data_IF_744145859973
#
_entry.id   IF_744145859973
#
_cell.length_a   1.000
_cell.length_b   1.000
_cell.length_c   1.000
_cell.angle_alpha   90.00
_cell.angle_beta   90.00
_cell.angle_gamma   90.00
#
_symmetry.space_group_name_H-M   'P 1'
#
loop_
_entity.id
_entity.type
_entity.pdbx_description
1 polymer ?
#
# COMPACT_ATOMS: atom_id res chain seq x y z
N UNK A 1 -85.08 -42.53 12.31
CA UNK A 1 -84.92 -42.78 11.07
C UNK A 1 -84.19 -41.48 10.70
N UNK A 2 -82.78 -41.90 11.20
CA UNK A 2 -81.66 -40.77 10.99
C UNK A 2 -80.92 -40.61 8.88
N UNK A 3 -80.93 -39.24 8.97
CA UNK A 3 -79.79 -38.92 7.57
C UNK A 3 -78.80 -38.77 8.27
N UNK A 4 -77.71 -39.58 7.56
CA UNK A 4 -76.16 -39.23 7.83
C UNK A 4 -75.68 -37.41 6.93
N UNK A 5 -75.22 -36.89 7.69
CA UNK A 5 -74.20 -36.25 7.25
C UNK A 5 -72.54 -36.71 6.46
N UNK A 6 -72.45 -36.64 5.17
CA UNK A 6 -71.30 -37.39 4.97
C UNK A 6 -70.63 -35.74 5.00
N UNK A 7 -69.38 -35.87 5.03
CA UNK A 7 -68.42 -34.66 4.88
C UNK A 7 -67.89 -35.07 3.78
N UNK A 8 -67.59 -33.64 3.21
CA UNK A 8 -67.25 -33.72 1.84
C UNK A 8 -65.48 -32.78 1.88
N UNK A 9 -64.93 -34.37 1.51
CA UNK A 9 -63.41 -34.00 1.89
C UNK A 9 -62.78 -33.61 0.51
N UNK A 10 -62.29 -32.41 0.66
CA UNK A 10 -61.54 -31.81 -0.53
C UNK A 10 -59.78 -32.16 -0.31
N UNK A 11 -59.55 -32.38 -1.42
CA UNK A 11 -58.41 -33.18 -1.94
C UNK A 11 -57.07 -31.67 -1.19
N UNK A 12 -56.50 -32.61 -0.49
CA UNK A 12 -55.13 -31.80 -0.32
C UNK A 12 -54.19 -31.90 -1.86
N UNK A 13 -53.63 -30.30 -2.89
CA UNK A 13 -53.35 -30.41 -3.47
C UNK A 13 -51.38 -30.67 -3.29
N UNK A 14 -51.22 -31.85 -3.12
CA UNK A 14 -49.77 -32.52 -3.07
C UNK A 14 -48.63 -31.25 -3.63
N UNK A 15 -48.48 -30.19 -3.64
CA UNK A 15 -47.24 -29.98 -4.56
C UNK A 15 -45.85 -30.74 -4.13
N UNK A 16 -45.49 -31.11 -5.60
CA UNK A 16 -44.05 -31.92 -5.04
C UNK A 16 -43.37 -30.92 -4.13
N UNK A 17 -42.33 -30.92 -3.57
CA UNK A 17 -41.48 -30.46 -2.99
C UNK A 17 -40.46 -30.63 -3.19
N UNK A 18 -40.06 -29.94 -4.59
CA UNK A 18 -38.45 -30.13 -5.85
C UNK A 18 -37.33 -29.46 -4.27
N UNK A 19 -36.54 -30.42 -4.59
CA UNK A 19 -35.42 -29.64 -3.56
C UNK A 19 -34.52 -28.53 -4.10
N UNK A 20 -35.08 -27.74 -3.57
CA UNK A 20 -34.06 -26.21 -4.09
C UNK A 20 -32.51 -26.56 -4.39
N UNK A 21 -32.51 -26.34 -5.54
CA UNK A 21 -30.89 -26.60 -5.97
C UNK A 21 -30.01 -25.95 -5.10
N UNK A 22 -29.11 -26.90 -4.40
CA UNK A 22 -28.19 -26.73 -3.26
C UNK A 22 -26.89 -25.57 -4.18
N UNK A 23 -26.75 -24.40 -3.58
CA UNK A 23 -25.65 -24.00 -4.10
C UNK A 23 -24.45 -24.57 -4.36
N UNK A 24 -23.58 -24.53 -5.40
CA UNK A 24 -22.65 -25.28 -5.53
C UNK A 24 -21.52 -24.45 -4.24
N UNK A 25 -20.72 -25.65 -3.76
CA UNK A 25 -20.05 -25.03 -2.03
C UNK A 25 -19.24 -24.10 -2.56
N UNK A 26 -18.80 -23.70 -3.54
CA UNK A 26 -18.00 -22.49 -3.59
C UNK A 26 -18.69 -21.43 -3.61
N UNK A 27 -19.51 -21.25 -4.10
CA UNK A 27 -20.65 -20.08 -4.08
C UNK A 27 -21.16 -20.14 -2.45
N UNK A 28 -21.45 -21.26 -1.72
CA UNK A 28 -22.53 -20.70 -0.73
C UNK A 28 -20.66 -20.07 0.43
N UNK A 29 -19.25 -20.69 0.33
CA UNK A 29 -18.21 -19.90 0.68
C UNK A 29 -18.49 -18.60 0.36
N UNK A 30 -18.26 -18.12 -0.71
CA UNK A 30 -18.26 -16.88 -1.34
C UNK A 30 -19.46 -15.76 -0.83
N UNK A 31 -20.16 -16.23 -0.45
CA UNK A 31 -21.85 -15.19 0.12
C UNK A 31 -21.63 -15.13 1.92
N UNK A 32 -20.47 -16.17 2.23
CA UNK A 32 -20.48 -16.51 3.31
C UNK A 32 -19.17 -15.30 4.40
N UNK A 33 -18.66 -14.74 3.02
CA UNK A 33 -17.40 -13.47 2.98
C UNK A 33 -18.01 -11.96 3.71
N UNK A 34 -17.60 -11.98 4.65
CA UNK A 34 -18.20 -10.53 5.62
C UNK A 34 -17.36 -9.53 5.61
N UNK A 35 -16.52 -9.68 5.59
CA UNK A 35 -14.91 -8.47 5.32
C UNK A 35 -13.85 -8.68 4.18
N UNK A 36 -13.77 -7.85 3.65
CA UNK A 36 -12.70 -7.24 2.77
C UNK A 36 -11.49 -8.11 2.67
N UNK A 37 -11.16 -8.14 3.68
CA UNK A 37 -9.99 -9.30 4.39
C UNK A 37 -10.42 -10.69 4.06
N UNK A 38 -10.83 -11.08 4.38
CA UNK A 38 -11.41 -12.73 3.96
C UNK A 38 -11.96 -12.28 2.38
N UNK A 39 -12.55 -11.88 1.52
CA UNK A 39 -12.19 -11.87 0.36
C UNK A 39 -10.85 -11.79 -0.65
N UNK A 40 -10.20 -10.97 -0.28
CA UNK A 40 -8.99 -11.03 -1.01
C UNK A 40 -8.11 -12.28 -0.16
N UNK A 41 -7.92 -12.71 0.75
CA UNK A 41 -7.47 -13.83 0.77
C UNK A 41 -8.10 -15.45 0.73
N UNK A 42 -9.53 -14.92 0.15
CA UNK A 42 -10.29 -16.05 -0.70
C UNK A 42 -9.91 -15.98 -2.31
N UNK A 43 -10.02 -14.89 -2.70
CA UNK A 43 -9.97 -14.65 -4.05
C UNK A 43 -8.83 -14.86 -4.60
N UNK A 44 -7.79 -14.35 -3.85
CA UNK A 44 -6.34 -14.32 -4.63
C UNK A 44 -5.30 -14.96 -3.51
N UNK A 45 -5.59 -15.39 -2.40
CA UNK A 45 -4.72 -16.06 -1.40
C UNK A 45 -3.74 -15.35 -1.02
N UNK A 46 -4.22 -13.83 -0.86
CA UNK A 46 -3.08 -12.68 -0.56
C UNK A 46 -3.50 -12.39 1.36
N UNK A 47 -2.65 -12.62 2.01
CA UNK A 47 -2.90 -12.56 3.14
C UNK A 47 -2.33 -11.16 3.90
N UNK A 48 -3.30 -10.48 3.90
CA UNK A 48 -3.55 -9.06 4.57
C UNK A 48 -2.76 -8.91 5.79
N UNK A 49 -2.29 -9.13 6.57
CA UNK A 49 -1.68 -9.10 7.76
C UNK A 49 -0.53 -7.91 7.18
N UNK A 50 0.30 -8.44 6.56
CA UNK A 50 1.27 -7.78 6.34
C UNK A 50 1.18 -5.99 5.61
N UNK A 51 -0.22 -5.70 4.82
CA UNK A 51 -0.53 -4.97 4.21
C UNK A 51 -1.85 -4.00 6.14
N UNK A 52 -1.83 -4.56 7.08
CA UNK A 52 -2.07 -4.14 8.40
C UNK A 52 -1.92 -3.15 8.76
N UNK A 53 -1.80 -1.90 9.39
CA UNK A 53 -1.07 -0.72 9.79
C UNK A 53 -1.11 -1.67 11.10
N UNK A 54 -0.28 -2.24 12.17
CA UNK A 54 0.00 -2.46 13.14
C UNK A 54 0.09 -1.99 13.91
N UNK A 55 -0.62 -1.69 15.09
CA UNK A 55 -0.73 -0.56 16.25
C UNK A 55 0.17 -1.33 17.70
N UNK A 56 1.39 -1.82 17.02
CA UNK A 56 2.01 -2.41 18.34
C UNK A 56 2.78 -1.78 18.94
N UNK A 57 3.02 -1.07 20.49
CA UNK A 57 3.46 -1.00 20.72
C UNK A 57 4.05 0.76 21.04
N UNK A 58 2.93 1.63 20.51
CA UNK A 58 2.74 2.82 20.08
C UNK A 58 4.24 3.42 20.20
N UNK A 59 5.31 3.11 19.69
CA UNK A 59 6.47 3.13 18.95
C UNK A 59 6.08 3.39 17.22
N UNK A 60 6.61 4.62 16.37
CA UNK A 60 6.44 4.86 15.35
C UNK A 60 7.79 4.24 14.61
N UNK A 61 7.01 3.16 13.45
CA UNK A 61 7.94 2.11 13.08
C UNK A 61 9.00 2.94 11.84
N UNK A 62 9.98 2.10 11.66
CA UNK A 62 10.80 2.13 10.81
C UNK A 62 10.29 2.29 9.66
N UNK A 63 10.63 3.44 8.53
CA UNK A 63 10.54 3.62 7.56
C UNK A 63 10.24 2.74 6.26
N UNK A 64 10.99 1.82 6.48
CA UNK A 64 10.88 0.75 5.34
C UNK A 64 9.71 -0.21 5.90
N UNK A 65 9.25 -0.72 7.34
CA UNK A 65 7.88 -1.24 6.83
C UNK A 65 6.96 0.00 6.65
N UNK A 66 6.76 0.96 6.47
CA UNK A 66 5.78 1.57 6.21
C UNK A 66 5.46 1.92 4.91
N UNK A 67 6.73 2.10 4.02
CA UNK A 67 6.67 2.02 3.02
C UNK A 67 6.10 0.14 2.21
N UNK A 68 6.86 -0.60 2.76
CA UNK A 68 6.01 -2.32 2.61
C UNK A 68 4.71 -2.51 2.78
N UNK A 69 4.31 -1.58 4.12
CA UNK A 69 3.16 -1.77 4.77
C UNK A 69 2.12 -1.30 3.51
N UNK A 70 2.11 0.13 3.17
CA UNK A 70 1.91 0.41 2.37
C UNK A 70 1.61 0.43 0.82
N UNK A 71 2.22 -0.56 0.46
CA UNK A 71 2.63 -1.28 -1.15
C UNK A 71 1.55 -2.48 -0.71
N UNK A 72 2.02 -3.16 -0.04
CA UNK A 72 0.99 -4.61 0.54
C UNK A 72 -0.47 -3.86 0.08
N UNK A 73 -0.63 -2.67 1.17
CA UNK A 73 -2.36 -2.11 0.91
C UNK A 73 -2.30 -1.87 -0.54
N UNK A 74 -1.36 -1.24 -1.04
CA UNK A 74 -1.96 -0.64 -2.50
C UNK A 74 -2.25 -2.05 -3.57
N UNK A 75 -1.52 -2.87 -3.24
CA UNK A 75 -1.24 -4.31 -4.15
C UNK A 75 -2.78 -4.50 -3.97
N UNK A 76 -3.09 -4.85 -2.56
CA UNK A 76 -4.52 -5.79 -1.99
C UNK A 76 -5.66 -4.96 -2.79
N UNK A 77 -5.76 -3.38 -2.16
CA UNK A 77 -7.08 -2.51 -3.16
C UNK A 77 -7.10 -2.98 -4.55
N UNK A 78 -6.02 -3.05 -5.33
CA UNK A 78 -5.86 -3.28 -6.91
C UNK A 78 -6.34 -4.62 -7.25
N UNK A 79 -5.95 -5.31 -6.48
CA UNK A 79 -6.42 -6.71 -6.89
C UNK A 79 -8.49 -6.62 -6.65
N UNK A 80 -8.48 -6.35 -5.46
CA UNK A 80 -10.26 -6.13 -5.11
C UNK A 80 -10.71 -5.14 -6.41
N UNK A 81 -9.99 -4.25 -7.31
CA UNK A 81 -10.53 -3.91 -8.70
C UNK A 81 -10.60 -2.27 -8.39
N UNK A 82 -9.86 -1.22 -7.48
CA UNK A 82 -9.63 -0.42 -7.65
C UNK A 82 -8.78 0.37 -8.28
N UNK A 83 -8.77 1.47 -8.90
CA UNK A 83 -8.03 1.93 -10.14
C UNK A 83 -7.46 3.11 -10.12
N UNK A 84 -8.54 4.27 -8.70
CA UNK A 84 -7.77 5.16 -8.23
C UNK A 84 -7.83 4.83 -7.08
N UNK A 85 -6.43 4.85 -6.37
CA UNK A 85 -6.45 4.92 -4.76
C UNK A 85 -6.42 6.03 -4.59
N UNK A 86 -6.44 7.11 -4.71
CA UNK A 86 -6.59 8.74 -4.46
C UNK A 86 -7.89 9.01 -3.78
N UNK A 87 -9.18 8.57 -4.95
CA UNK A 87 -10.62 8.93 -4.59
C UNK A 87 -11.20 7.61 -3.51
N UNK A 88 -10.95 8.07 -1.68
CA UNK A 88 -11.14 7.56 -0.86
C UNK A 88 -12.84 7.37 -1.13
N UNK A 89 -13.97 7.76 -1.59
CA UNK A 89 -15.06 7.34 -1.43
C UNK A 89 -15.64 6.55 -2.65
N UNK A 90 -14.13 5.88 -3.73
CA UNK A 90 -14.24 4.57 -4.33
C UNK A 90 -15.26 3.90 -3.31
N UNK A 91 -16.61 2.93 -4.47
CA UNK A 91 -16.70 1.98 -3.90
C UNK A 91 -16.59 0.40 -4.05
N UNK A 92 -16.55 -0.60 -3.11
CA UNK A 92 -15.94 -2.12 -3.52
C UNK A 92 -17.56 -2.82 -2.83
N UNK A 93 -18.06 -3.85 -3.55
CA UNK A 93 -18.80 -4.70 -3.25
C UNK A 93 -18.68 -6.41 -2.98
N UNK A 94 -19.05 -6.73 -1.52
CA UNK A 94 -18.53 -7.77 -1.51
C UNK A 94 -19.43 -8.65 -2.45
N UNK A 95 -19.31 -10.44 -2.07
CA UNK A 95 -20.18 -11.57 -2.63
C UNK A 95 -21.42 -11.26 -1.96
N UNK A 96 -21.77 -11.05 -0.81
CA UNK A 96 -22.92 -10.94 0.49
C UNK A 96 -23.74 -9.72 0.10
N UNK A 97 -23.07 -8.91 -1.26
CA UNK A 97 -24.10 -7.82 -1.59
C UNK A 97 -23.56 -6.23 -0.68
N UNK A 98 -23.14 -6.51 0.71
CA UNK A 98 -22.39 -5.26 1.17
C UNK A 98 -21.56 -4.24 0.49
N UNK A 99 -21.54 -3.39 0.82
CA UNK A 99 -20.93 -2.09 0.15
C UNK A 99 -20.11 -1.33 0.99
N UNK A 100 -18.51 -1.51 0.58
CA UNK A 100 -17.61 -0.36 1.61
C UNK A 100 -16.93 0.40 0.81
N UNK A 101 -16.52 1.75 1.21
CA UNK A 101 -16.30 2.75 0.72
C UNK A 101 -14.25 2.31 0.92
N UNK A 102 -13.45 2.41 -0.07
CA UNK A 102 -11.92 2.61 0.03
C UNK A 102 -11.80 3.08 1.66
N UNK A 103 -12.30 4.46 2.02
CA UNK A 103 -12.20 4.82 3.35
C UNK A 103 -12.51 4.09 4.33
N UNK A 104 -13.56 3.14 4.14
CA UNK A 104 -13.91 2.20 5.57
C UNK A 104 -13.12 0.97 5.60
N UNK A 105 -12.57 0.47 4.30
CA UNK A 105 -11.59 -0.55 4.57
C UNK A 105 -10.29 -0.20 4.55
N UNK A 106 -10.04 0.67 4.31
CA UNK A 106 -8.41 1.40 5.17
C UNK A 106 -8.47 1.40 6.50
N UNK A 107 -9.50 2.17 7.44
CA UNK A 107 -9.77 2.32 8.27
C UNK A 107 -10.12 1.20 9.56
N UNK A 108 -11.32 0.40 9.11
CA UNK A 108 -12.10 -0.50 9.67
C UNK A 108 -11.30 -2.30 9.51
N UNK A 109 -10.61 -2.32 8.44
CA UNK A 109 -10.03 -3.84 8.31
C UNK A 109 -8.54 -3.50 8.08
N UNK A 110 -7.62 -2.72 7.51
CA UNK A 110 -6.37 -1.74 7.19
C UNK A 110 -5.93 -1.23 8.36
N UNK A 111 -6.68 -0.70 9.47
CA UNK A 111 -5.96 0.07 10.44
C UNK A 111 -5.20 1.28 9.75
N UNK A 112 -5.40 1.80 8.35
CA UNK A 112 -4.87 2.92 7.99
C UNK A 112 -6.08 4.20 8.18
N UNK A 113 -4.70 5.23 8.78
CA UNK A 113 -5.43 6.71 8.72
C UNK A 113 -5.29 7.19 7.16
N UNK A 114 -6.72 7.38 6.81
CA UNK A 114 -7.09 7.83 5.22
C UNK A 114 -5.58 8.60 4.61
N UNK A 115 -6.24 9.86 5.57
CA UNK A 115 -5.31 11.13 5.44
C UNK A 115 -3.46 10.40 5.13
N UNK A 116 -3.28 9.92 6.03
CA UNK A 116 -1.84 9.48 6.24
C UNK A 116 -2.00 8.53 4.95
N UNK A 117 -2.27 8.02 4.29
CA UNK A 117 -2.57 6.71 3.15
C UNK A 117 -2.63 7.59 1.86
N UNK A 118 -3.44 8.55 1.88
CA UNK A 118 -3.47 9.78 1.03
C UNK A 118 -1.94 10.33 0.46
N UNK A 119 -1.67 10.62 1.64
CA UNK A 119 -0.56 11.82 1.75
C UNK A 119 0.82 10.36 1.08
N UNK A 120 0.81 9.41 1.65
CA UNK A 120 2.14 8.40 1.50
C UNK A 120 1.56 7.91 0.20
N UNK A 121 0.11 7.61 -0.41
CA UNK A 121 0.23 7.17 -1.90
C UNK A 121 1.41 8.41 -2.65
N UNK A 122 1.20 9.57 -2.54
CA UNK A 122 1.44 10.83 -3.61
C UNK A 122 3.00 11.01 -3.20
N UNK A 123 3.54 10.33 -2.60
CA UNK A 123 4.89 10.70 -2.38
C UNK A 123 5.78 9.58 -2.68
N UNK A 124 5.24 8.19 -1.99
CA UNK A 124 6.06 6.72 -1.95
C UNK A 124 5.88 6.10 -3.81
N UNK A 125 4.57 7.49 -5.01
CA UNK A 125 4.45 6.48 -5.71
C UNK A 125 5.64 7.78 -6.61
N UNK A 126 5.62 8.94 -6.18
CA UNK A 126 6.40 9.35 -6.68
C UNK A 126 7.69 9.23 -6.64
N UNK A 127 8.55 8.48 -5.36
CA UNK A 127 9.70 8.28 -5.12
C UNK A 127 9.95 6.88 -6.08
N UNK A 128 8.97 5.55 -6.10
CA UNK A 128 9.33 4.78 -7.29
C UNK A 128 9.35 5.10 -8.69
N UNK A 129 8.29 5.74 -9.48
CA UNK A 129 8.12 6.33 -10.24
C UNK A 129 9.43 6.85 -10.68
N UNK A 130 10.06 7.66 -10.08
CA UNK A 130 11.56 8.44 -11.10
C UNK A 130 12.34 7.54 -9.76
N UNK A 131 12.35 7.02 -9.15
CA UNK A 131 13.87 6.12 -8.72
C UNK A 131 13.87 5.43 -10.09
N UNK A 132 13.16 5.03 -10.78
CA UNK A 132 13.07 3.68 -11.74
C UNK A 132 13.25 4.56 -13.25
N UNK A 133 12.80 6.10 -13.55
CA UNK A 133 13.00 6.50 -14.17
C UNK A 133 14.38 7.30 -14.65
N UNK A 134 14.79 8.02 -13.71
CA UNK A 134 15.50 9.29 -13.18
C UNK A 134 16.77 8.65 -12.87
N UNK A 135 18.17 9.49 -13.09
CA UNK A 135 19.19 9.51 -12.10
C UNK A 135 19.48 10.82 -11.90
N UNK A 136 20.39 11.01 -11.56
CA UNK A 136 20.84 12.16 -11.05
C UNK A 136 22.09 12.69 -12.00
N UNK A 137 22.26 13.72 -12.34
CA UNK A 137 22.84 14.55 -13.77
C UNK A 137 24.34 14.77 -12.80
N UNK A 138 24.90 14.01 -13.81
CA UNK A 138 26.54 13.97 -13.63
C UNK A 138 26.84 15.67 -12.86
N UNK A 139 26.76 16.42 -14.00
CA UNK A 139 27.34 18.32 -14.04
C UNK A 139 26.62 18.31 -12.85
N UNK A 140 25.30 17.84 -11.90
CA UNK A 140 24.62 18.20 -10.97
C UNK A 140 25.78 17.57 -9.78
N UNK A 141 26.86 17.02 -9.81
CA UNK A 141 27.49 16.00 -8.59
C UNK A 141 27.85 17.38 -7.88
N UNK A 142 28.27 16.99 -6.28
CA UNK A 142 28.98 17.65 -6.01
C UNK A 142 30.47 17.62 -6.25
N UNK A 143 31.26 18.79 -6.12
CA UNK A 143 32.64 18.82 -6.27
C UNK A 143 33.27 17.40 -5.73
N UNK A 144 34.26 16.67 -5.85
CA UNK A 144 34.72 16.10 -4.73
C UNK A 144 35.28 16.98 -3.80
N UNK A 145 36.27 17.87 -3.85
CA UNK A 145 36.69 18.70 -3.05
C UNK A 145 36.15 19.58 -1.91
N UNK A 146 35.68 19.55 -1.04
CA UNK A 146 34.91 20.24 -0.07
C UNK A 146 35.34 21.94 -0.35
N UNK A 147 34.26 22.94 -0.42
CA UNK A 147 35.16 24.39 -0.11
C UNK A 147 35.49 24.71 1.40
N UNK A 148 36.31 25.13 1.23
CA UNK A 148 36.82 26.41 2.36
C UNK A 148 35.44 26.43 3.61
N UNK A 149 35.96 26.35 4.93
CA UNK A 149 35.01 26.35 5.54
C UNK A 149 34.18 27.59 6.32
N UNK A 150 33.17 27.64 6.55
CA UNK A 150 32.24 29.38 6.83
C UNK A 150 32.17 30.34 5.14
N UNK A 151 32.74 29.40 3.81
CA UNK A 151 32.09 30.39 2.87
C UNK A 151 31.01 29.99 2.05
N UNK A 152 30.57 30.56 1.56
CA UNK A 152 29.11 30.88 1.08
C UNK A 152 28.88 29.41 0.24
N UNK A 153 29.99 29.36 -0.85
CA UNK A 153 30.13 27.64 -1.44
C UNK A 153 30.11 26.66 -0.84
N UNK A 154 30.74 26.51 0.37
CA UNK A 154 30.59 25.50 1.44
C UNK A 154 29.24 25.38 1.87
N UNK A 155 27.72 25.62 2.01
CA UNK A 155 27.06 25.95 2.31
C UNK A 155 26.09 25.42 0.88
N UNK A 156 26.51 25.68 0.10
CA UNK A 156 26.12 25.24 -1.13
C UNK A 156 26.12 23.67 -1.40
N UNK A 157 27.22 23.60 -1.47
CA UNK A 157 28.00 22.13 -1.43
C UNK A 157 27.38 21.04 -0.43
N UNK A 158 27.40 21.63 0.45
CA UNK A 158 26.58 20.45 1.99
C UNK A 158 25.55 20.07 1.75
N UNK A 159 25.00 20.95 1.37
CA UNK A 159 23.37 20.80 0.99
C UNK A 159 22.49 20.16 -0.09
N UNK A 160 24.07 20.48 -1.15
CA UNK A 160 23.69 19.35 -2.46
C UNK A 160 24.48 18.18 -2.31
N UNK A 161 25.18 17.98 -1.17
CA UNK A 161 25.68 16.94 -0.34
C UNK A 161 24.43 16.22 0.06
N UNK A 162 23.89 16.63 0.96
CA UNK A 162 22.57 16.31 1.62
C UNK A 162 21.33 15.71 0.62
N UNK A 163 21.72 16.64 -0.28
CA UNK A 163 20.24 16.20 -1.54
C UNK A 163 20.52 14.85 -2.31
N UNK A 164 21.88 14.90 -2.47
CA UNK A 164 22.35 13.33 -3.25
C UNK A 164 22.24 12.23 -2.28
N UNK A 165 22.87 12.13 -0.97
CA UNK A 165 22.43 11.42 -0.21
C UNK A 165 21.02 10.93 0.32
N UNK A 166 19.99 12.04 0.27
CA UNK A 166 18.56 11.60 0.06
C UNK A 166 17.92 11.01 -0.74
N UNK A 167 18.87 11.40 -2.19
CA UNK A 167 18.54 10.46 -3.25
C UNK A 167 18.72 9.46 -3.79
N UNK A 168 20.11 9.16 -3.29
CA UNK A 168 20.51 7.53 -2.69
C UNK A 168 19.90 7.03 -1.92
N UNK A 169 19.45 7.44 -0.71
CA UNK A 169 18.33 6.65 0.02
C UNK A 169 17.16 6.52 -0.71
N UNK A 170 16.70 7.02 -1.27
CA UNK A 170 14.76 6.89 -1.84
C UNK A 170 15.05 5.85 -3.31
N UNK A 171 16.08 5.87 -4.12
CA UNK A 171 16.52 4.70 -4.80
C UNK A 171 16.82 3.72 -4.01
N UNK A 172 17.51 3.59 -3.45
CA UNK A 172 18.17 2.39 -2.04
C UNK A 172 16.96 1.62 -1.37
N UNK A 173 15.96 2.84 -1.02
CA UNK A 173 14.16 2.09 -0.78
C UNK A 173 13.47 1.70 -1.51
N UNK A 174 13.59 2.22 -2.75
CA UNK A 174 12.07 1.98 -3.66
C UNK A 174 12.61 0.83 -4.56
N UNK A 175 13.85 0.74 -4.87
CA UNK A 175 14.49 -0.31 -6.46
C UNK A 175 14.43 -1.42 -5.50
N UNK A 176 13.84 -2.20 -7.55
CA UNK A 176 13.57 -3.85 -6.69
C UNK A 176 14.83 -3.90 -6.21
N UNK A 177 16.05 -3.48 -6.45
CA UNK A 177 17.61 -4.34 -6.02
C UNK A 177 18.11 -3.28 -4.67
N UNK A 178 17.48 -2.53 -4.27
CA UNK A 178 18.17 -1.38 -2.88
C UNK A 178 18.02 -2.47 -1.79
N UNK A 179 18.87 -2.17 -0.81
CA UNK A 179 18.80 -2.48 0.53
C UNK A 179 17.71 -3.20 0.74
N UNK A 180 16.37 -2.72 0.67
CA UNK A 180 15.05 -3.36 1.31
C UNK A 180 14.83 -4.47 0.34
N UNK A 181 15.56 -5.15 -0.69
CA UNK A 181 15.15 -6.62 -1.42
C UNK A 181 15.81 -7.90 -1.27
N UNK A 182 16.94 -7.17 -0.48
CA UNK A 182 17.99 -8.22 -0.18
C UNK A 182 18.99 -8.71 1.81
N UNK A 183 18.02 -7.62 2.40
CA UNK A 183 18.75 -7.46 3.74
C UNK A 183 17.67 -7.54 4.75
N UNK A 184 17.49 -8.63 5.48
CA UNK A 184 16.49 -8.15 7.03
C UNK A 184 16.60 -6.88 7.42
N UNK A 185 15.83 -6.22 7.42
CA UNK A 185 15.85 -4.92 8.39
C UNK A 185 16.76 -4.84 9.52
N UNK A 186 17.82 -3.43 9.69
CA UNK A 186 18.51 -3.82 10.65
C UNK A 186 17.83 -3.58 12.47
N UNK A 187 18.29 -4.34 13.50
CA UNK A 187 17.09 -4.36 14.22
C UNK A 187 18.22 -3.06 14.69
N UNK A 188 17.44 -2.20 15.52
CA UNK A 188 17.88 -1.13 16.29
C UNK A 188 17.92 -1.02 17.67
N UNK A 189 19.01 -0.75 18.19
CA UNK A 189 19.00 -0.53 19.71
C UNK A 189 18.65 0.62 19.82
N UNK A 190 17.33 0.65 20.27
CA UNK A 190 16.49 1.57 20.94
C UNK A 190 15.65 2.67 20.26
N UNK A 191 14.60 3.03 20.86
CA UNK A 191 13.54 3.90 20.14
C UNK A 191 14.24 5.30 20.09
N UNK A 192 15.06 5.57 20.37
CA UNK A 192 15.80 7.38 20.05
C UNK A 192 16.53 7.47 18.77
N UNK A 193 17.28 6.51 17.95
CA UNK A 193 17.65 6.61 17.13
C UNK A 193 16.84 6.47 15.74
N UNK A 194 16.00 5.50 15.94
CA UNK A 194 15.03 5.09 14.59
C UNK A 194 13.88 6.26 14.69
N UNK A 195 13.66 7.07 15.75
CA UNK A 195 12.54 7.66 15.73
C UNK A 195 12.99 9.09 14.53
N UNK A 196 13.93 9.40 15.11
CA UNK A 196 14.90 11.06 13.93
C UNK A 196 15.51 10.49 12.77
N UNK A 197 15.94 9.18 12.16
CA UNK A 197 15.67 8.51 11.04
C UNK A 197 14.86 8.72 10.56
N UNK A 198 13.71 8.02 10.63
CA UNK A 198 12.63 7.97 9.57
C UNK A 198 11.97 9.26 9.74
N UNK A 199 11.64 10.29 11.00
CA UNK A 199 11.42 11.71 10.93
C UNK A 199 12.15 12.46 9.66
N UNK A 200 13.33 12.52 10.30
CA UNK A 200 14.42 12.59 8.99
C UNK A 200 14.43 12.37 7.76
N UNK A 201 14.01 11.30 7.35
CA UNK A 201 13.74 10.85 5.90
C UNK A 201 12.47 11.04 5.35
N UNK A 202 11.29 11.17 5.99
CA UNK A 202 9.96 11.55 5.72
C UNK A 202 9.79 12.96 5.23
N UNK A 203 10.41 13.37 6.09
CA UNK A 203 10.63 15.08 6.37
C UNK A 203 11.28 15.33 4.39
N UNK A 204 12.71 14.52 4.32
CA UNK A 204 13.42 14.70 3.81
C UNK A 204 12.95 14.13 2.02
N UNK A 205 12.07 13.56 2.12
CA UNK A 205 10.91 12.97 1.08
C UNK A 205 10.34 14.49 0.29
N UNK A 206 10.00 15.05 1.25
CA UNK A 206 9.27 16.82 1.15
C UNK A 206 10.19 17.60 0.03
N UNK A 207 11.34 16.75 0.08
CA UNK A 207 12.75 17.64 -0.53
C UNK A 207 12.57 17.19 -2.14
N UNK A 208 11.55 16.93 -2.48
CA UNK A 208 11.18 16.20 -3.95
C UNK A 208 11.08 17.31 -5.07
N UNK A 209 10.75 18.29 -4.73
CA UNK A 209 11.20 19.51 -5.70
C UNK A 209 11.94 20.38 -6.07
N UNK A 210 12.90 19.80 -4.91
CA UNK A 210 14.54 20.61 -4.92
C UNK A 210 15.42 19.35 -5.50
N UNK A 211 14.98 18.33 -5.40
CA UNK A 211 16.05 16.90 -5.72
C UNK A 211 15.62 17.10 -7.45
N UNK A 212 14.13 16.98 -8.09
CA UNK A 212 13.81 17.21 -9.31
C UNK A 212 14.93 17.79 -10.39
N UNK A 213 15.21 19.15 -9.96
CA UNK A 213 16.04 19.71 -11.03
C UNK A 213 17.25 19.45 -11.18
N UNK A 214 17.65 18.50 -10.11
CA UNK A 214 18.82 17.97 -10.32
C UNK A 214 18.78 16.68 -10.93
N UNK A 215 18.11 16.02 -11.61
CA UNK A 215 17.53 14.77 -11.58
C UNK A 215 17.69 14.81 -13.61
N UNK A 216 18.21 13.79 -14.19
CA UNK A 216 17.92 13.52 -15.58
C UNK A 216 17.12 12.09 -16.16
N UNK A 217 16.08 11.85 -16.99
CA UNK A 217 15.97 10.50 -17.50
C UNK A 217 16.78 9.47 -18.02
N UNK A 218 16.56 8.46 -17.67
CA UNK A 218 17.36 7.60 -17.35
C UNK A 218 17.11 7.08 -19.17
N UNK A 219 18.37 7.20 -20.17
CA UNK A 219 18.00 6.53 -21.37
C UNK A 219 18.03 5.01 -21.38
N UNK A 220 17.16 4.65 -22.36
CA UNK A 220 16.18 3.50 -22.28
C UNK A 220 17.34 2.29 -22.98
N UNK A 221 18.94 3.12 -23.37
CA UNK A 221 20.17 1.83 -24.13
C UNK A 221 20.57 1.57 -22.98
N UNK A 222 21.13 2.30 -21.85
CA UNK A 222 22.13 1.91 -20.98
C UNK A 222 22.05 0.47 -19.82
N UNK A 223 22.19 -0.52 -20.32
CA UNK A 223 22.75 -1.44 -19.24
C UNK A 223 23.59 -0.91 -18.52
N UNK A 224 23.25 -1.12 -17.01
CA UNK A 224 24.24 -0.94 -15.88
C UNK A 224 25.27 0.33 -15.89
N UNK A 225 24.93 1.61 -15.54
CA UNK A 225 25.35 2.48 -15.17
C UNK A 225 24.50 3.34 -13.82
N UNK A 226 24.51 2.41 -12.91
CA UNK A 226 24.48 2.80 -11.69
C UNK A 226 24.42 3.85 -11.00
N UNK A 227 24.85 5.08 -12.11
CA UNK A 227 25.27 6.09 -11.36
C UNK A 227 24.98 7.18 -12.35
#
# INVERSE_FOLDING_TARGET
MEPLLGSIETPALDLPSDPIPSLPSHIVALVALNSFRDYVMYSFGNDTTTAMYPWEGGTRRKLWFGIQNHREVCVALKLAGFSDLSALDGTFRLPNGKSLTLREILSSELGWDPATFKRKLGHYDWCLKFALSHQWKFESLPAPDPPSLGTPMRRKWDEKCQLLKTWKGIVAMFLPNGFASSAAPPTSYGDYCESLAAELTENRLTKRFQIIHLLTRRRSNVADSWF
#
